data_IF_551385020406
#
_entry.id   IF_551385020406
#
_cell.length_a   1.000
_cell.length_b   1.000
_cell.length_c   1.000
_cell.angle_alpha   90.00
_cell.angle_beta   90.00
_cell.angle_gamma   90.00
#
_symmetry.space_group_name_H-M   'P 1'
#
loop_
_entity.id
_entity.type
_entity.pdbx_description
1 polymer ?
#
# COMPACT_ATOMS: atom_id res chain seq x y z
N UNK A 1 -6.70 22.62 -29.27
CA UNK A 1 -7.62 21.29 -28.53
C UNK A 1 -7.27 21.57 -27.19
N UNK A 2 -7.92 21.57 -26.05
CA UNK A 2 -7.53 21.23 -25.18
C UNK A 2 -8.23 20.97 -23.97
N UNK A 3 -8.88 19.48 -24.38
CA UNK A 3 -9.32 18.32 -24.26
C UNK A 3 -8.23 16.98 -23.82
N UNK A 4 -7.45 17.34 -24.66
CA UNK A 4 -6.25 16.15 -23.96
C UNK A 4 -5.43 16.89 -22.30
N UNK A 5 -5.98 18.17 -21.76
CA UNK A 5 -5.72 18.31 -20.84
C UNK A 5 -6.25 18.32 -19.60
N UNK A 6 -7.76 17.74 -19.97
CA UNK A 6 -8.06 16.72 -18.87
C UNK A 6 -7.63 15.03 -18.67
N UNK A 7 -7.30 14.76 -19.59
CA UNK A 7 -6.34 13.52 -19.92
C UNK A 7 -4.97 13.85 -18.92
N UNK A 8 -4.40 14.61 -19.24
CA UNK A 8 -2.74 14.74 -18.58
C UNK A 8 -3.42 14.86 -16.91
N UNK A 9 -4.62 15.67 -16.48
CA UNK A 9 -5.29 15.33 -15.19
C UNK A 9 -5.09 13.81 -14.72
N UNK A 10 -4.95 13.00 -15.18
CA UNK A 10 -4.79 11.34 -14.93
C UNK A 10 -3.72 11.49 -13.81
N UNK A 11 -2.70 11.92 -13.62
CA UNK A 11 -1.72 11.73 -13.06
C UNK A 11 -1.74 12.48 -11.47
N UNK A 12 -2.47 13.53 -11.57
CA UNK A 12 -2.97 13.85 -10.29
C UNK A 12 -3.58 13.27 -9.72
N UNK A 13 -4.29 12.39 -9.77
CA UNK A 13 -5.45 11.74 -9.55
C UNK A 13 -4.93 10.40 -8.73
N UNK A 14 -4.23 9.73 -9.32
CA UNK A 14 -3.83 8.99 -8.19
C UNK A 14 -2.65 9.18 -7.21
N UNK A 15 -2.57 8.01 -6.14
CA UNK A 15 -1.16 8.15 -5.12
C UNK A 15 -0.55 6.70 -6.00
N UNK A 16 0.16 6.84 -7.14
CA UNK A 16 0.93 5.98 -7.48
C UNK A 16 2.28 5.73 -6.95
N UNK A 17 2.31 5.15 -6.05
CA UNK A 17 3.79 4.98 -5.09
C UNK A 17 4.56 3.64 -5.48
N UNK A 18 5.32 3.66 -5.93
CA UNK A 18 6.70 2.50 -5.70
C UNK A 18 7.30 3.00 -4.45
N UNK A 19 7.14 1.43 -3.65
CA UNK A 19 7.97 0.96 -2.44
C UNK A 19 8.53 -0.22 -2.45
N UNK A 20 9.61 0.14 -2.13
CA UNK A 20 10.32 -1.09 -1.99
C UNK A 20 10.34 -1.51 -0.79
N UNK A 21 10.05 -2.59 -0.19
CA UNK A 21 10.54 -2.72 1.06
C UNK A 21 11.20 -3.81 1.56
N UNK A 22 12.23 -3.93 2.29
CA UNK A 22 13.05 -4.63 2.72
C UNK A 22 12.73 -4.96 4.31
N UNK A 23 12.72 -6.63 4.37
CA UNK A 23 13.04 -7.37 5.33
C UNK A 23 13.65 -8.14 5.80
N UNK A 24 14.40 -8.82 6.86
CA UNK A 24 15.34 -9.48 7.14
C UNK A 24 14.69 -10.22 8.50
N UNK A 25 15.32 -11.63 8.66
CA UNK A 25 14.29 -12.45 9.62
C UNK A 25 13.49 -12.41 10.46
N UNK A 26 11.85 -12.81 10.12
CA UNK A 26 10.94 -12.57 11.14
C UNK A 26 11.10 -11.13 11.30
N UNK A 27 10.77 -10.20 10.29
CA UNK A 27 10.75 -8.91 10.50
C UNK A 27 9.97 -8.42 10.34
N UNK A 28 9.37 -7.13 10.74
CA UNK A 28 8.02 -5.96 9.93
C UNK A 28 8.44 -4.59 9.50
N UNK A 29 8.23 -4.37 7.81
CA UNK A 29 8.49 -3.37 7.33
C UNK A 29 7.65 -2.64 6.60
N UNK A 30 7.89 -1.31 7.33
CA UNK A 30 6.84 -0.64 6.81
C UNK A 30 6.97 0.87 5.69
N UNK A 31 5.98 0.84 4.66
CA UNK A 31 6.49 1.73 3.41
C UNK A 31 6.16 3.24 4.01
N UNK A 32 6.12 3.82 3.16
CA UNK A 32 5.87 5.64 3.38
C UNK A 32 4.71 5.86 4.05
N UNK A 33 4.55 6.74 4.62
CA UNK A 33 2.62 7.44 5.57
C UNK A 33 2.37 8.55 4.38
N UNK A 34 0.95 8.29 3.49
CA UNK A 34 0.85 9.11 2.99
C UNK A 34 -0.78 9.71 3.44
N UNK A 35 -1.04 10.60 3.53
CA UNK A 35 -2.32 11.02 3.62
C UNK A 35 -3.26 10.55 2.79
N UNK A 36 -3.82 9.79 3.19
CA UNK A 36 -5.34 9.50 1.87
C UNK A 36 -6.07 10.39 1.87
N UNK A 37 -6.86 10.07 0.08
CA UNK A 37 -7.58 11.28 -0.39
C UNK A 37 -8.59 10.61 -0.96
N UNK A 38 -9.59 11.22 -1.58
CA UNK A 38 -10.79 11.06 -2.15
C UNK A 38 -10.59 10.15 -3.11
N UNK A 39 -11.05 8.76 -3.25
CA UNK A 39 -11.51 7.84 -4.02
C UNK A 39 -12.34 6.83 -3.21
N UNK A 40 -12.32 5.67 -4.21
CA UNK A 40 -13.52 4.78 -3.78
C UNK A 40 -12.79 3.85 -3.23
N UNK A 41 -11.22 3.26 -3.53
CA UNK A 41 -10.41 2.41 -2.98
C UNK A 41 -9.08 2.45 -3.10
N UNK A 42 -8.09 2.07 -2.41
CA UNK A 42 -6.61 1.68 -2.52
C UNK A 42 -6.28 0.15 -3.33
N UNK A 43 -5.46 0.11 -4.11
CA UNK A 43 -5.20 -0.93 -4.15
C UNK A 43 -3.47 -1.28 -4.27
N UNK A 44 -3.01 -2.16 -3.60
CA UNK A 44 -1.66 -2.20 -3.62
C UNK A 44 -0.99 -3.91 -4.62
N UNK A 45 -0.25 -3.11 -5.53
CA UNK A 45 0.07 -4.41 -6.06
C UNK A 45 1.54 -4.95 -5.55
N UNK A 46 1.33 -6.00 -4.76
CA UNK A 46 2.32 -6.68 -3.32
C UNK A 46 3.33 -7.64 -4.78
N UNK A 47 4.55 -7.50 -3.90
CA UNK A 47 5.72 -8.35 -5.01
C UNK A 47 6.76 -8.96 -3.95
N UNK A 48 7.12 -10.56 -3.46
CA UNK A 48 7.91 -11.00 -3.17
C UNK A 48 8.95 -11.65 -3.78
N UNK A 49 9.95 -10.53 -3.87
CA UNK A 49 11.17 -10.47 -4.85
C UNK A 49 11.77 -11.79 -4.72
N UNK A 50 11.85 -11.95 -3.53
CA UNK A 50 13.06 -12.80 -2.54
C UNK A 50 12.40 -13.12 -1.44
N UNK A 51 12.30 -14.61 -1.10
CA UNK A 51 11.89 -14.70 0.21
C UNK A 51 12.53 -16.16 0.44
N UNK A 52 13.38 -16.90 1.37
CA UNK A 52 14.14 -17.11 1.66
C UNK A 52 13.57 -18.45 2.34
N UNK A 53 12.62 -18.29 3.11
CA UNK A 53 11.88 -19.13 3.62
C UNK A 53 10.43 -18.35 4.47
N UNK A 54 9.04 -19.28 4.82
CA UNK A 54 8.35 -18.84 5.06
C UNK A 54 7.43 -17.93 4.57
N UNK A 55 5.97 -17.09 4.95
CA UNK A 55 5.79 -15.63 4.15
C UNK A 55 6.17 -14.86 4.31
N UNK A 56 5.77 -14.15 3.14
CA UNK A 56 5.31 -12.42 3.51
C UNK A 56 4.10 -12.04 3.38
N UNK A 57 3.33 -11.04 3.99
CA UNK A 57 2.39 -11.01 4.82
C UNK A 57 2.04 -9.61 4.84
N UNK A 58 1.08 -9.17 3.61
CA UNK A 58 0.59 -7.26 3.25
C UNK A 58 -0.29 -7.10 3.66
N UNK A 59 -0.45 -6.02 4.40
CA UNK A 59 -1.68 -5.36 5.16
C UNK A 59 -1.95 -3.71 4.94
N UNK A 60 -2.56 -3.02 4.62
CA UNK A 60 -2.43 -1.48 4.98
C UNK A 60 -3.14 -1.10 6.52
N UNK A 61 -1.92 0.33 6.84
CA UNK A 61 -2.43 0.56 7.89
C UNK A 61 -2.11 1.72 7.78
N UNK A 62 -3.42 2.01 8.86
CA UNK A 62 -4.21 3.59 9.19
C UNK A 62 -3.10 4.55 10.19
N UNK A 63 -2.56 5.70 10.70
CA UNK A 63 -1.97 6.07 11.26
C UNK A 63 -2.37 7.64 11.35
N UNK A 64 -2.11 8.65 13.17
CA UNK A 64 -2.73 9.64 13.16
C UNK A 64 -2.01 10.48 12.52
N UNK A 65 -0.65 10.31 12.04
CA UNK A 65 0.43 11.55 11.37
C UNK A 65 1.25 11.10 10.66
N UNK A 66 1.96 11.39 9.60
CA UNK A 66 2.72 10.58 8.95
C UNK A 66 3.93 10.20 9.33
N UNK A 67 4.32 10.34 10.22
CA UNK A 67 5.56 9.60 11.07
C UNK A 67 5.22 7.58 11.62
N UNK A 68 3.55 7.55 11.32
CA UNK A 68 2.90 6.52 11.54
C UNK A 68 2.92 6.54 13.03
N UNK A 69 2.66 7.35 13.76
CA UNK A 69 2.02 7.21 15.34
C UNK A 69 0.89 6.07 15.19
N UNK A 70 0.88 5.71 16.16
CA UNK A 70 -0.44 5.17 16.76
C UNK A 70 -1.06 3.82 15.48
N UNK A 71 -0.03 2.85 14.94
CA UNK A 71 -0.78 2.56 13.92
C UNK A 71 -1.49 1.28 14.34
N UNK A 72 -2.57 1.25 12.83
CA UNK A 72 -4.13 0.26 12.90
C UNK A 72 -3.81 0.04 11.87
N UNK A 73 -4.17 -2.11 12.19
CA UNK A 73 -4.19 -2.41 10.99
C UNK A 73 -5.53 -2.25 9.91
N UNK A 74 -5.61 -1.99 9.08
CA UNK A 74 -7.01 -1.57 8.58
C UNK A 74 -7.21 -3.20 6.71
N UNK A 75 -8.81 -3.61 7.20
CA UNK A 75 -9.18 -4.66 6.10
C UNK A 75 -8.37 -6.29 6.02
N UNK A 76 -8.00 -6.71 5.48
CA UNK A 76 -7.65 -7.61 4.95
C UNK A 76 -5.83 -8.15 5.02
N UNK A 77 -5.20 -9.20 4.70
CA UNK A 77 -4.20 -9.17 4.50
C UNK A 77 -3.79 -10.19 3.58
N UNK A 78 -2.72 -10.21 2.53
CA UNK A 78 -2.29 -10.43 1.55
C UNK A 78 -0.87 -11.53 1.93
N UNK A 79 -0.96 -13.11 1.26
CA UNK A 79 -0.09 -13.58 2.15
C UNK A 79 0.44 -14.19 0.73
N UNK A 80 1.72 -14.25 0.55
CA UNK A 80 2.43 -14.79 -0.31
C UNK A 80 3.85 -15.56 -0.01
N UNK A 81 3.69 -17.01 -0.32
CA UNK A 81 4.65 -17.90 -0.04
C UNK A 81 5.74 -18.23 -0.79
N UNK A 82 5.90 -17.53 -1.75
CA UNK A 82 7.20 -18.18 -2.88
C UNK A 82 7.66 -16.80 -3.26
N UNK A 83 8.57 -16.75 -3.54
CA UNK A 83 9.52 -15.80 -4.74
C UNK A 83 8.83 -15.75 -5.73
N UNK A 84 9.20 -14.48 -5.97
CA UNK A 84 8.34 -14.19 -7.82
C UNK A 84 7.09 -14.36 -7.48
N UNK A 85 6.54 -15.10 -6.69
CA UNK A 85 4.68 -14.28 -6.19
C UNK A 85 4.28 -12.86 -6.52
N UNK A 86 3.22 -12.86 -6.98
CA UNK A 86 2.92 -11.64 -7.03
C UNK A 86 1.13 -11.34 -6.66
N UNK A 87 0.59 -10.10 -5.69
CA UNK A 87 -1.05 -10.02 -5.47
C UNK A 87 -1.09 -8.96 -5.25
N UNK A 88 -2.77 -9.06 -5.22
CA UNK A 88 -3.28 -7.29 -5.43
C UNK A 88 -4.25 -7.48 -3.92
N UNK A 89 -4.12 -6.11 -3.13
CA UNK A 89 -4.89 -5.76 -1.92
C UNK A 89 -5.23 -5.01 -2.27
N UNK A 90 -6.86 -4.84 -2.00
CA UNK A 90 -7.60 -3.65 -2.07
C UNK A 90 -8.32 -3.17 -0.65
N UNK A 91 -7.76 -1.96 -0.19
CA UNK A 91 -7.96 -1.02 0.78
C UNK A 91 -9.49 -0.18 0.33
N UNK A 92 -10.36 -0.54 0.50
CA UNK A 92 -11.56 0.51 0.56
C UNK A 92 -11.24 1.54 1.36
N UNK A 93 -11.95 2.90 1.12
CA UNK A 93 -11.85 4.29 1.19
C UNK A 93 -12.61 4.19 2.80
N UNK A 94 -13.55 3.27 3.05
CA UNK A 94 -14.51 3.86 3.73
C UNK A 94 -13.56 2.95 5.08
N UNK A 95 -12.94 2.39 5.06
CA UNK A 95 -11.94 1.40 6.30
C UNK A 95 -10.69 2.78 6.54
N UNK A 96 -10.84 3.11 6.11
CA UNK A 96 -9.74 4.72 6.91
C UNK A 96 -10.93 5.68 6.90
N UNK A 97 -10.04 6.13 8.57
CA UNK A 97 -10.89 7.11 9.74
C UNK A 97 -10.29 8.27 9.72
N UNK A 98 -10.97 9.27 10.26
CA UNK A 98 -10.55 10.72 10.28
C UNK A 98 -9.63 10.81 11.38
N UNK A 99 -9.07 10.02 12.20
CA UNK A 99 -8.73 9.68 12.99
C UNK A 99 -7.17 9.10 12.72
N UNK A 100 -6.97 8.33 11.88
CA UNK A 100 -6.05 7.70 11.40
C UNK A 100 -5.93 8.22 10.10
N UNK A 101 -5.83 9.40 9.70
CA UNK A 101 -6.11 9.09 7.63
C UNK A 101 -4.91 9.21 6.69
N UNK A 102 -3.80 8.76 7.81
CA UNK A 102 -2.42 8.44 6.82
C UNK A 102 -2.37 6.85 6.90
N UNK A 103 -2.08 6.54 5.30
CA UNK A 103 -1.93 4.57 5.29
C UNK A 103 -0.59 4.10 4.59
N UNK A 104 0.01 3.20 4.90
CA UNK A 104 0.68 2.30 4.21
C UNK A 104 0.66 1.33 4.33
N UNK A 105 1.70 0.65 3.13
CA UNK A 105 1.50 -1.07 3.50
C UNK A 105 2.60 -1.56 4.41
N UNK A 106 2.24 -2.06 4.64
CA UNK A 106 3.38 -2.98 5.81
C UNK A 106 3.79 -4.52 5.41
N UNK A 107 4.68 -4.38 4.94
CA UNK A 107 5.36 -6.12 4.89
C UNK A 107 5.74 -6.71 6.09
N UNK A 108 5.05 -8.30 6.36
CA UNK A 108 5.61 -8.53 7.92
C UNK A 108 6.44 -9.79 7.01
N UNK A 109 7.89 -10.62 7.42
CA UNK A 109 8.17 -12.21 6.47
C UNK A 109 8.55 -12.77 8.36
N UNK A 110 8.02 -14.11 7.95
CA UNK A 110 8.19 -14.68 9.02
C UNK A 110 9.02 -15.91 8.68
N UNK A 111 10.25 -16.23 9.30
CA UNK A 111 10.48 -17.26 9.24
C UNK A 111 11.83 -17.25 8.06
N UNK A 112 11.96 -16.31 7.98
CA UNK A 112 13.04 -15.88 6.54
C UNK A 112 13.17 -14.34 6.27
N UNK A 113 14.17 -14.28 5.16
CA UNK A 113 14.00 -13.29 4.94
C UNK A 113 13.78 -12.97 3.61
N UNK A 114 13.08 -11.74 3.10
CA UNK A 114 12.53 -11.33 1.91
C UNK A 114 12.96 -9.97 1.04
N UNK A 115 13.06 -9.64 0.33
CA UNK A 115 12.75 -8.55 -0.45
C UNK A 115 11.07 -7.98 -1.10
N UNK A 116 10.74 -7.35 -0.75
CA UNK A 116 9.24 -7.34 -1.09
C UNK A 116 9.05 -5.44 -1.75
N UNK A 117 8.13 -5.93 -2.55
CA UNK A 117 7.63 -4.36 -2.95
C UNK A 117 6.06 -4.38 -3.09
N UNK A 118 5.53 -3.08 -3.14
CA UNK A 118 4.23 -2.39 -3.73
C UNK A 118 4.43 -1.30 -4.42
N UNK A 119 3.17 -1.53 -5.00
CA UNK A 119 2.88 -0.04 -5.57
C UNK A 119 1.43 0.37 -4.92
N UNK A 120 1.11 1.10 -4.68
CA UNK A 120 -0.12 1.57 -4.34
C UNK A 120 -0.55 2.49 -5.44
N UNK A 121 -1.89 2.49 -5.99
CA UNK A 121 -2.44 3.06 -6.53
C UNK A 121 -4.25 3.71 -5.74
N UNK A 122 -4.67 4.81 -6.17
CA UNK A 122 -6.10 5.09 -5.95
C UNK A 122 -6.94 4.44 -7.16
N UNK A 123 -8.10 4.23 -6.74
CA UNK A 123 -8.83 3.95 -7.89
C UNK A 123 -10.11 4.54 -7.54
N UNK A 124 -10.67 5.35 -8.75
CA UNK A 124 -12.01 6.19 -9.12
C UNK A 124 -11.18 7.31 -7.78
N UNK A 125 -10.26 8.06 -8.19
CA UNK A 125 -10.28 9.42 -7.61
C UNK A 125 -11.40 10.40 -7.74
N UNK A 126 -11.70 11.07 -7.16
CA UNK A 126 -12.65 12.01 -6.84
C UNK A 126 -12.26 13.31 -7.39
N UNK A 127 -12.30 13.67 -8.21
CA UNK A 127 -12.17 14.87 -8.63
C UNK A 127 -13.55 16.03 -8.56
N UNK A 128 -13.32 16.72 -7.69
CA UNK A 128 -13.76 17.98 -7.05
C UNK A 128 -14.02 19.04 -7.84
N UNK A 129 -14.81 19.13 -9.00
CA UNK A 129 -14.72 19.85 -9.78
C UNK A 129 -13.99 20.02 -11.27
#
# INVERSE_FOLDING_TARGET
MSTYKNSVKLPAVGHLRAQSLASTASGQTTGLWELATKCRAYVAFCQAATLSAGTATFQFYGASDADGTTPAALGGTLVLTAAGQVGVLELPLTLVTAAKPYISIVCTTASGTGICGAVIAAVDPSFSG
#
